data_IF_390315920675
#
_entry.id   IF_390315920675
#
_cell.length_a   1.000
_cell.length_b   1.000
_cell.length_c   1.000
_cell.angle_alpha   90.00
_cell.angle_beta   90.00
_cell.angle_gamma   90.00
#
_symmetry.space_group_name_H-M   'P 1'
#
loop_
_entity.id
_entity.type
_entity.pdbx_description
1 polymer ?
#
# COMPACT_ATOMS: atom_id res chain seq x y z
N UNK A 1 -2.22 -18.75 -9.81
CA UNK A 1 -1.97 -17.17 -10.04
C UNK A 1 -0.41 -17.07 -9.91
N UNK A 2 0.28 -17.23 -10.92
CA UNK A 2 1.65 -17.05 -10.73
C UNK A 2 2.12 -15.25 -9.94
N UNK A 3 2.77 -15.56 -9.04
CA UNK A 3 2.60 -14.12 -8.13
C UNK A 3 1.98 -13.85 -7.50
N UNK A 4 0.55 -13.37 -8.38
CA UNK A 4 -0.73 -12.58 -8.39
C UNK A 4 -1.32 -13.29 -7.16
N UNK A 5 -1.10 -14.02 -6.30
CA UNK A 5 -2.06 -14.07 -5.25
C UNK A 5 -1.14 -15.00 -4.08
N UNK A 6 -1.54 -14.61 -2.82
CA UNK A 6 -0.63 -15.09 -1.69
C UNK A 6 -1.20 -16.55 -1.39
N UNK A 7 -1.40 -17.15 -0.94
CA UNK A 7 -1.69 -18.83 -0.91
C UNK A 7 -1.99 -18.75 0.66
N UNK A 8 -1.79 -17.80 1.84
CA UNK A 8 -2.77 -17.40 2.76
C UNK A 8 -3.56 -16.76 2.86
N UNK A 9 -3.73 -16.00 1.97
CA UNK A 9 -4.93 -14.81 1.59
C UNK A 9 -6.42 -15.19 1.61
N UNK A 10 -7.44 -14.37 1.46
CA UNK A 10 -8.56 -14.98 1.17
C UNK A 10 -9.22 -15.02 0.22
N UNK A 11 -9.70 -16.11 -0.06
CA UNK A 11 -10.33 -16.52 -1.82
C UNK A 11 -10.91 -15.81 -2.03
N UNK A 12 -12.36 -15.22 -0.95
CA UNK A 12 -13.36 -14.33 -0.82
C UNK A 12 -12.82 -12.97 -1.42
N UNK A 13 -11.72 -12.28 -1.36
CA UNK A 13 -11.37 -11.15 -0.91
C UNK A 13 -10.93 -10.75 -2.74
N UNK A 14 -10.84 -12.20 -3.85
CA UNK A 14 -10.14 -12.21 -5.09
C UNK A 14 -11.48 -11.85 -5.75
N UNK A 15 -13.01 -12.28 -5.33
CA UNK A 15 -13.94 -11.99 -5.86
C UNK A 15 -14.80 -10.62 -6.17
N UNK A 16 -14.26 -9.75 -4.39
CA UNK A 16 -15.02 -8.46 -4.43
C UNK A 16 -14.25 -7.87 -5.32
N UNK A 17 -14.82 -6.62 -5.40
CA UNK A 17 -14.28 -5.33 -6.44
C UNK A 17 -13.09 -4.55 -6.27
N UNK A 18 -12.60 -4.04 -7.27
CA UNK A 18 -11.50 -3.43 -6.93
C UNK A 18 -11.58 -2.35 -5.68
N UNK A 19 -12.93 -1.45 -5.81
CA UNK A 19 -13.24 -0.31 -4.87
C UNK A 19 -13.34 -1.03 -3.69
N UNK A 20 -14.26 -2.00 -3.08
CA UNK A 20 -13.81 -2.61 -2.20
C UNK A 20 -12.47 -3.42 -1.54
N UNK A 21 -11.59 -3.05 -2.20
CA UNK A 21 -10.37 -3.14 -1.96
C UNK A 21 -10.06 -4.77 -2.00
N UNK A 22 -11.22 -5.25 -3.09
CA UNK A 22 -10.16 -6.99 -3.90
C UNK A 22 -10.00 -6.87 -5.33
N UNK A 23 -9.79 -7.54 -5.91
CA UNK A 23 -8.90 -8.02 -6.72
C UNK A 23 -10.19 -7.98 -8.30
N UNK A 24 -11.03 -8.00 -8.25
CA UNK A 24 -12.67 -7.70 -9.04
C UNK A 24 -12.62 -9.26 -9.82
N UNK A 25 -12.01 -10.17 -10.02
CA UNK A 25 -11.74 -11.64 -10.36
C UNK A 25 -13.48 -12.22 -10.57
N UNK A 26 -13.67 -12.06 -11.56
CA UNK A 26 -15.67 -12.94 -11.35
C UNK A 26 -15.05 -14.77 -10.86
N UNK A 27 -16.09 -14.81 -10.02
CA UNK A 27 -15.79 -16.67 -9.60
C UNK A 27 -16.75 -17.38 -10.89
N UNK A 28 -16.16 -18.54 -11.22
CA UNK A 28 -16.73 -19.61 -11.46
C UNK A 28 -17.94 -20.08 -11.40
N UNK A 29 -18.12 -20.09 -10.51
CA UNK A 29 -19.15 -20.81 -9.59
C UNK A 29 -20.22 -19.62 -9.51
N UNK A 30 -20.04 -18.34 -9.27
CA UNK A 30 -20.84 -17.28 -9.33
C UNK A 30 -21.56 -16.69 -10.94
N UNK A 31 -20.69 -17.21 -11.82
CA UNK A 31 -20.90 -17.09 -13.08
C UNK A 31 -21.78 -18.26 -13.95
N UNK A 32 -21.24 -19.37 -13.21
CA UNK A 32 -22.24 -20.32 -13.83
C UNK A 32 -23.88 -20.46 -13.11
N UNK A 33 -23.89 -19.93 -11.93
CA UNK A 33 -25.34 -19.62 -10.98
C UNK A 33 -25.76 -18.21 -12.00
N UNK A 34 -25.22 -17.51 -11.47
CA UNK A 34 -25.65 -16.28 -12.70
C UNK A 34 -26.57 -16.36 -13.93
N UNK A 35 -25.54 -17.36 -14.74
CA UNK A 35 -26.27 -17.47 -16.02
C UNK A 35 -27.08 -18.88 -16.14
N UNK A 36 -27.41 -19.81 -15.01
CA UNK A 36 -28.20 -20.90 -14.86
C UNK A 36 -29.80 -19.69 -14.60
N UNK A 37 -29.78 -18.74 -12.82
CA UNK A 37 -30.29 -18.18 -12.94
C UNK A 37 -31.27 -16.85 -14.30
N UNK A 38 -30.43 -16.47 -15.00
CA UNK A 38 -31.04 -15.99 -15.95
C UNK A 38 -31.48 -16.60 -16.88
N UNK A 39 -31.26 -17.87 -17.21
CA UNK A 39 -31.35 -18.68 -18.03
C UNK A 39 -33.05 -19.37 -17.70
N UNK A 40 -33.10 -20.04 -16.20
CA UNK A 40 -33.97 -20.23 -15.76
C UNK A 40 -35.17 -19.14 -15.83
N UNK A 41 -34.89 -17.87 -15.19
CA UNK A 41 -35.79 -16.95 -15.32
C UNK A 41 -36.05 -16.30 -17.11
N UNK A 42 -35.42 -16.92 -18.15
CA UNK A 42 -35.92 -16.93 -19.48
C UNK A 42 -36.98 -17.96 -19.81
N UNK A 43 -36.75 -19.00 -19.41
CA UNK A 43 -37.66 -19.76 -19.35
C UNK A 43 -39.01 -20.22 -18.53
N UNK A 44 -38.92 -19.22 -17.37
CA UNK A 44 -40.24 -18.93 -16.52
C UNK A 44 -40.76 -18.32 -17.43
N UNK A 45 -40.57 -17.23 -18.28
CA UNK A 45 -40.98 -15.82 -18.98
C UNK A 45 -41.42 -16.11 -20.18
N UNK A 46 -41.09 -17.02 -21.31
CA UNK A 46 -41.51 -17.81 -22.25
C UNK A 46 -42.03 -19.02 -22.43
N UNK A 47 -42.13 -19.82 -21.05
CA UNK A 47 -42.98 -20.72 -20.71
C UNK A 47 -44.83 -21.01 -21.51
N UNK A 48 -45.02 -19.82 -21.09
CA UNK A 48 -46.61 -19.71 -21.03
C UNK A 48 -46.88 -19.54 -23.02
N UNK A 49 -45.56 -19.04 -24.05
CA UNK A 49 -46.04 -18.90 -25.37
C UNK A 49 -45.55 -20.56 -25.86
N UNK A 50 -44.85 -21.41 -25.05
CA UNK A 50 -43.69 -22.16 -25.99
C UNK A 50 -43.94 -23.34 -24.66
N UNK A 51 -44.42 -24.59 -25.77
CA UNK A 51 -44.71 -25.63 -25.06
C UNK A 51 -43.74 -26.65 -24.37
N UNK A 52 -42.34 -26.11 -25.22
CA UNK A 52 -41.31 -27.00 -25.15
C UNK A 52 -40.79 -26.21 -23.80
N UNK A 53 -40.27 -25.01 -23.21
CA UNK A 53 -39.98 -24.26 -22.42
C UNK A 53 -40.74 -24.84 -21.06
N UNK A 54 -42.41 -24.39 -21.46
CA UNK A 54 -43.05 -25.58 -20.30
C UNK A 54 -42.96 -26.84 -19.77
N UNK A 55 -42.73 -27.55 -20.99
CA UNK A 55 -42.11 -28.74 -20.13
C UNK A 55 -41.15 -29.48 -19.48
N UNK A 56 -39.72 -27.88 -19.95
CA UNK A 56 -38.87 -27.88 -19.29
C UNK A 56 -38.65 -27.26 -18.16
N UNK A 57 -39.29 -26.02 -18.10
CA UNK A 57 -39.77 -25.90 -16.43
C UNK A 57 -40.65 -26.61 -15.79
N UNK A 58 -41.02 -28.04 -15.90
CA UNK A 58 -41.71 -28.62 -15.35
C UNK A 58 -40.74 -29.96 -14.52
N UNK A 59 -39.70 -29.99 -15.58
CA UNK A 59 -38.84 -31.21 -15.13
C UNK A 59 -37.29 -30.35 -14.13
N UNK A 60 -37.39 -29.15 -14.22
CA UNK A 60 -36.61 -28.57 -13.59
C UNK A 60 -36.92 -28.62 -11.99
N UNK A 61 -36.59 -29.44 -11.41
CA UNK A 61 -35.74 -29.72 -10.05
C UNK A 61 -35.46 -28.74 -9.32
N UNK A 62 -35.92 -28.16 -8.51
CA UNK A 62 -34.85 -27.30 -7.06
C UNK A 62 -34.43 -27.75 -6.42
N UNK A 63 -33.11 -28.05 -7.36
CA UNK A 63 -31.62 -27.34 -6.65
C UNK A 63 -31.48 -25.66 -6.91
N UNK A 64 -32.29 -24.98 -6.70
CA UNK A 64 -32.02 -23.40 -5.54
C UNK A 64 -31.16 -23.69 -4.46
N UNK A 65 -29.92 -24.27 -4.66
CA UNK A 65 -29.13 -24.01 -3.34
C UNK A 65 -28.50 -22.37 -4.52
N UNK A 66 -29.91 -21.52 -3.64
CA UNK A 66 -29.38 -20.18 -3.09
C UNK A 66 -27.74 -20.24 -2.30
N UNK A 67 -27.07 -19.41 -3.02
CA UNK A 67 -25.76 -19.50 -1.88
C UNK A 67 -26.25 -18.52 -0.76
N UNK A 68 -26.30 -19.22 0.23
CA UNK A 68 -26.63 -18.22 1.29
C UNK A 68 -25.30 -17.15 1.57
N UNK A 69 -25.56 -16.31 1.35
CA UNK A 69 -24.25 -15.70 1.27
C UNK A 69 -23.44 -15.57 2.70
N UNK A 70 -22.38 -16.37 1.77
CA UNK A 70 -21.11 -16.74 2.62
C UNK A 70 -20.78 -15.27 3.38
N UNK A 71 -19.41 -15.55 4.87
CA UNK A 71 -19.55 -14.29 5.26
C UNK A 71 -17.83 -14.01 4.47
N UNK A 72 -18.51 -12.26 4.20
CA UNK A 72 -17.92 -11.25 3.99
C UNK A 72 -16.22 -11.25 4.16
N UNK A 73 -15.02 -11.56 3.18
CA UNK A 73 -14.16 -11.54 3.65
C UNK A 73 -13.77 -10.09 4.61
N UNK A 74 -14.06 -9.58 4.58
CA UNK A 74 -14.27 -8.11 5.79
C UNK A 74 -14.35 -8.44 7.46
N UNK A 75 -15.30 -9.41 7.44
CA UNK A 75 -15.90 -10.17 8.06
C UNK A 75 -14.27 -11.28 9.29
N UNK A 76 -14.06 -11.46 8.67
CA UNK A 76 -12.96 -12.69 8.78
C UNK A 76 -12.64 -11.45 10.19
N UNK A 77 -11.65 -12.22 11.21
CA UNK A 77 -11.08 -11.90 11.89
C UNK A 77 -9.68 -11.43 12.02
N UNK A 78 -9.27 -12.07 10.81
CA UNK A 78 -7.41 -11.47 10.95
C UNK A 78 -8.13 -10.85 9.33
N UNK A 79 -8.32 -11.31 8.49
CA UNK A 79 -8.12 -11.12 6.63
C UNK A 79 -8.76 -9.52 6.72
N UNK A 80 -10.05 -9.51 7.35
CA UNK A 80 -10.64 -8.01 7.24
C UNK A 80 -9.96 -6.94 8.42
N UNK A 81 -9.15 -7.52 8.92
CA UNK A 81 -8.84 -6.62 10.27
C UNK A 81 -8.40 -5.20 9.49
N UNK A 82 -7.39 -5.12 8.21
CA UNK A 82 -6.82 -4.12 7.96
C UNK A 82 -8.28 -2.98 7.39
N UNK A 83 -8.98 -3.52 6.99
CA UNK A 83 -10.66 -2.51 6.13
C UNK A 83 -11.23 -2.27 7.47
N UNK A 84 -11.26 -2.95 8.86
CA UNK A 84 -12.00 -2.68 9.77
C UNK A 84 -11.46 -1.61 10.61
N UNK A 85 -10.32 -1.50 10.44
CA UNK A 85 -9.46 -0.33 10.78
C UNK A 85 -9.42 0.96 10.31
N UNK A 86 -9.41 0.51 8.81
CA UNK A 86 -9.23 1.75 7.79
C UNK A 86 -11.20 2.96 7.92
N UNK A 87 -11.84 1.72 8.31
CA UNK A 87 -13.20 2.28 8.11
C UNK A 87 -13.82 3.62 8.76
N UNK A 88 -13.01 4.03 10.05
CA UNK A 88 -13.49 4.69 10.83
C UNK A 88 -12.76 6.20 10.27
N UNK A 89 -11.34 5.56 9.54
CA UNK A 89 -10.18 7.27 9.19
C UNK A 89 -10.27 7.44 7.90
N UNK A 90 -10.20 6.83 7.04
CA UNK A 90 -10.12 6.54 6.09
C UNK A 90 -11.50 6.81 4.99
N UNK A 91 -11.15 7.23 3.78
CA UNK A 91 -11.97 7.61 2.62
C UNK A 91 -12.05 5.83 1.85
N UNK A 92 -12.44 5.23 1.91
CA UNK A 92 -12.46 3.56 1.19
C UNK A 92 -12.74 3.51 -0.52
N UNK A 93 -12.62 4.57 -0.62
CA UNK A 93 -12.92 4.41 -2.44
C UNK A 93 -11.51 4.89 -2.92
N UNK A 94 -11.02 6.03 -2.26
CA UNK A 94 -9.68 6.54 -2.30
C UNK A 94 -9.07 5.94 -1.93
N UNK A 95 -9.08 5.26 -1.02
CA UNK A 95 -8.06 4.42 0.11
C UNK A 95 -7.39 3.20 -0.96
N UNK A 96 -8.32 2.53 -1.59
CA UNK A 96 -8.51 0.98 -2.73
C UNK A 96 -8.26 1.89 -3.88
N UNK A 97 -8.72 2.87 -4.77
CA UNK A 97 -7.98 3.45 -5.95
C UNK A 97 -6.70 2.65 -6.65
N UNK A 98 -5.76 2.83 -5.75
CA UNK A 98 -4.32 2.25 -6.53
C UNK A 98 -4.67 0.88 -7.07
N UNK A 99 -5.72 -0.03 -6.70
CA UNK A 99 -5.52 -1.38 -7.23
C UNK A 99 -6.18 -0.91 -9.01
N UNK A 100 -6.82 0.08 -9.40
CA UNK A 100 -7.25 0.57 -10.80
C UNK A 100 -6.05 1.34 -11.22
N UNK A 101 -5.34 2.16 -10.76
CA UNK A 101 -4.57 3.40 -11.13
C UNK A 101 -3.54 3.17 -10.78
N UNK A 102 -3.28 2.89 -9.74
CA UNK A 102 -1.58 3.05 -9.95
C UNK A 102 -1.13 2.22 -10.92
N UNK A 103 -1.26 1.28 -11.53
CA UNK A 103 -0.50 0.64 -12.63
C UNK A 103 0.85 -0.20 -11.79
N UNK A 104 0.37 -1.32 -10.91
CA UNK A 104 1.29 -1.65 -10.15
C UNK A 104 1.29 -3.51 -11.11
N UNK A 105 2.35 -4.19 -10.16
CA UNK A 105 3.06 -5.42 -11.25
C UNK A 105 2.14 -5.87 -10.02
N UNK A 106 1.51 -7.13 -10.70
CA UNK A 106 0.60 -8.35 -9.85
C UNK A 106 1.03 -8.68 -9.01
N UNK A 107 2.29 -8.61 -8.76
CA UNK A 107 3.10 -9.95 -7.47
C UNK A 107 3.43 -8.76 -6.75
N UNK A 108 3.48 -7.41 -6.83
CA UNK A 108 3.75 -5.82 -5.80
C UNK A 108 2.41 -5.73 -5.35
N UNK A 109 1.26 -6.08 -5.85
CA UNK A 109 0.14 -6.01 -5.56
C UNK A 109 -0.40 -6.93 -4.64
N UNK A 110 0.00 -8.03 -4.62
CA UNK A 110 -0.33 -9.16 -4.20
C UNK A 110 0.55 -9.36 -2.97
N UNK A 111 1.43 -8.41 -3.03
CA UNK A 111 2.67 -8.67 -1.43
C UNK A 111 1.72 -7.71 -0.79
N UNK A 112 1.45 -6.42 -1.32
CA UNK A 112 0.41 -5.62 -0.97
C UNK A 112 -0.98 -5.77 0.25
N UNK A 113 -1.51 -6.58 -0.57
CA UNK A 113 -2.61 -7.10 -0.33
C UNK A 113 -2.45 -8.24 0.66
N UNK A 114 -1.45 -8.80 0.87
CA UNK A 114 -1.21 -9.76 1.86
C UNK A 114 -0.92 -9.31 2.90
N UNK A 115 -0.09 -8.04 2.99
CA UNK A 115 0.06 -7.67 4.28
C UNK A 115 -1.46 -6.68 4.73
N UNK A 116 -2.11 -6.19 3.89
CA UNK A 116 -3.35 -5.79 4.24
C UNK A 116 -4.54 -6.52 5.09
N UNK A 117 -4.54 -8.54 4.31
CA UNK A 117 -5.09 -9.12 4.90
C UNK A 117 -4.25 -10.39 6.21
N UNK A 118 -3.66 -9.46 7.04
CA UNK A 118 -2.13 -10.55 7.63
C UNK A 118 -1.49 -11.71 7.53
N UNK A 119 -1.38 -11.74 5.93
CA UNK A 119 -1.56 -13.15 5.44
C UNK A 119 0.27 -13.06 5.24
N UNK A 120 1.35 -12.63 5.66
CA UNK A 120 2.71 -12.53 5.71
C UNK A 120 2.68 -13.22 6.79
N UNK A 121 4.24 -14.38 6.95
CA UNK A 121 4.60 -14.78 7.95
C UNK A 121 5.44 -13.94 8.90
N UNK A 122 4.71 -13.52 9.69
CA UNK A 122 5.21 -12.93 10.99
C UNK A 122 5.29 -13.38 11.82
N UNK A 123 6.48 -13.70 12.80
CA UNK A 123 7.03 -13.98 14.18
C UNK A 123 5.58 -14.24 15.19
N UNK A 124 4.59 -12.93 15.19
CA UNK A 124 3.40 -12.83 15.82
C UNK A 124 2.54 -14.16 15.32
N UNK A 125 1.96 -13.79 14.06
CA UNK A 125 1.31 -14.70 13.50
C UNK A 125 2.08 -16.19 13.54
N UNK A 126 3.13 -16.78 13.63
CA UNK A 126 3.53 -18.15 13.60
C UNK A 126 3.30 -18.55 15.09
N UNK A 127 3.81 -17.79 15.97
CA UNK A 127 3.33 -17.96 17.51
C UNK A 127 1.87 -17.79 18.00
N UNK A 128 0.91 -16.88 17.23
CA UNK A 128 -0.49 -16.66 18.29
C UNK A 128 -1.42 -18.10 17.34
N UNK A 129 -1.04 -17.72 15.79
CA UNK A 129 -1.90 -18.92 14.78
C UNK A 129 -1.95 -19.50 14.57
N UNK A 130 -0.62 -20.17 14.19
CA UNK A 130 0.16 -21.50 14.17
C UNK A 130 0.64 -22.50 15.69
N UNK A 131 0.15 -21.65 16.71
CA UNK A 131 0.93 -21.96 17.84
C UNK A 131 2.24 -22.64 17.74
N UNK A 132 3.51 -21.88 17.43
CA UNK A 132 4.62 -22.64 17.38
C UNK A 132 5.51 -21.96 18.49
N UNK A 133 6.47 -22.75 18.33
CA UNK A 133 6.80 -22.42 19.94
C UNK A 133 7.84 -21.00 19.52
N UNK A 134 7.92 -20.63 18.32
CA UNK A 134 8.93 -19.28 17.94
C UNK A 134 8.23 -18.12 18.69
N UNK A 135 9.13 -17.73 19.60
CA UNK A 135 9.61 -16.26 20.05
C UNK A 135 8.41 -14.86 18.92
N UNK A 136 7.40 -14.68 19.60
CA UNK A 136 6.96 -13.22 19.07
C UNK A 136 7.82 -12.19 18.68
N UNK A 137 8.52 -11.79 19.29
CA UNK A 137 9.24 -10.47 18.61
C UNK A 137 10.02 -10.29 17.36
N UNK A 138 9.87 -9.50 17.07
CA UNK A 138 10.38 -8.97 15.85
C UNK A 138 11.70 -9.19 15.48
N UNK A 139 12.02 -10.06 14.35
CA UNK A 139 13.34 -10.55 13.78
C UNK A 139 14.84 -9.57 13.93
N UNK A 140 13.70 -7.89 13.57
CA UNK A 140 14.78 -7.03 13.67
C UNK A 140 15.37 -6.28 15.03
N UNK A 141 13.71 -5.99 15.78
CA UNK A 141 14.36 -5.02 16.77
C UNK A 141 14.19 -6.12 17.88
N UNK A 142 13.59 -7.15 18.16
CA UNK A 142 13.96 -7.82 18.93
C UNK A 142 13.28 -7.41 20.74
N UNK A 143 12.07 -6.16 20.13
CA UNK A 143 11.76 -5.86 21.28
C UNK A 143 9.92 -5.86 21.58
N UNK A 144 9.54 -5.68 20.41
CA UNK A 144 7.98 -5.75 20.05
C UNK A 144 7.73 -6.93 19.42
N UNK A 145 6.17 -7.41 19.63
CA UNK A 145 6.02 -8.69 18.12
C UNK A 145 5.91 -8.58 16.87
N UNK A 146 6.05 -9.16 15.98
CA UNK A 146 6.39 -8.76 14.96
C UNK A 146 5.25 -9.24 14.17
N UNK A 147 5.00 -7.75 13.90
CA UNK A 147 3.22 -7.48 13.43
C UNK A 147 3.24 -6.81 12.02
N UNK A 148 2.50 -6.70 10.92
CA UNK A 148 2.72 -6.27 9.86
C UNK A 148 2.69 -4.67 10.36
N UNK A 149 1.81 -4.47 11.05
CA UNK A 149 2.03 -2.73 11.49
C UNK A 149 3.34 -2.61 12.03
N UNK A 150 3.98 -3.33 12.97
CA UNK A 150 5.08 -3.34 13.12
C UNK A 150 6.06 -3.04 12.30
N UNK A 151 6.23 -3.97 11.64
CA UNK A 151 7.27 -4.18 9.79
C UNK A 151 7.30 -3.31 9.48
N UNK A 152 5.89 -2.29 9.37
CA UNK A 152 5.35 -1.13 7.84
C UNK A 152 5.39 -0.05 8.90
N UNK A 153 5.04 0.69 9.81
CA UNK A 153 5.19 1.96 10.63
C UNK A 153 5.63 1.82 11.88
N UNK A 154 5.98 0.29 12.61
CA UNK A 154 6.71 0.62 14.24
C UNK A 154 8.27 0.24 14.50
N UNK A 155 9.32 -0.26 13.38
CA UNK A 155 10.16 -0.67 13.50
C UNK A 155 11.05 0.19 13.94
N UNK A 156 11.72 0.32 14.99
CA UNK A 156 12.97 1.21 15.33
C UNK A 156 14.10 0.92 14.11
N UNK A 157 14.52 -0.39 13.62
CA UNK A 157 15.78 -0.60 12.96
C UNK A 157 14.84 -0.25 11.52
N UNK A 158 13.77 -0.17 11.20
CA UNK A 158 13.29 0.26 9.58
C UNK A 158 13.26 1.78 9.56
N UNK A 159 12.89 2.78 10.58
CA UNK A 159 13.43 3.77 10.78
C UNK A 159 14.13 4.66 10.11
N UNK A 160 15.48 4.97 10.44
CA UNK A 160 16.17 5.68 9.61
C UNK A 160 16.65 5.22 8.43
N UNK A 161 16.20 3.83 7.66
CA UNK A 161 16.32 3.57 6.61
C UNK A 161 15.11 3.54 5.52
N UNK A 162 14.40 2.55 5.81
CA UNK A 162 13.05 1.98 4.92
C UNK A 162 12.22 3.15 4.90
N UNK A 163 11.60 3.38 6.12
CA UNK A 163 10.85 4.50 6.83
C UNK A 163 11.03 6.35 5.95
N UNK A 164 11.99 6.38 6.43
CA UNK A 164 12.71 7.28 5.69
C UNK A 164 13.09 7.89 3.88
N UNK A 165 13.15 6.95 3.75
CA UNK A 165 13.01 6.31 2.02
C UNK A 165 11.99 6.13 1.63
N UNK A 166 11.16 5.62 2.20
CA UNK A 166 9.57 6.04 2.06
C UNK A 166 8.92 7.41 1.86
N UNK A 167 9.44 8.14 3.08
CA UNK A 167 9.05 9.19 3.52
C UNK A 167 9.41 10.19 2.29
N UNK A 168 10.58 10.31 1.84
CA UNK A 168 11.40 11.26 0.73
C UNK A 168 10.74 10.73 -0.98
N UNK A 169 10.73 10.07 -1.17
CA UNK A 169 10.16 9.53 -2.36
C UNK A 169 8.52 10.11 -2.22
N UNK A 170 7.76 10.25 -1.33
CA UNK A 170 6.41 10.99 -1.29
C UNK A 170 6.85 12.48 -1.45
N UNK A 171 7.64 13.06 -0.54
CA UNK A 171 8.49 14.46 -0.49
C UNK A 171 8.62 14.82 -2.05
N UNK A 172 9.60 13.93 -2.05
CA UNK A 172 10.34 14.30 -3.85
C UNK A 172 9.24 14.44 -4.92
N UNK A 173 8.35 13.64 -4.60
CA UNK A 173 6.87 14.32 -6.03
C UNK A 173 6.33 15.55 -5.73
N UNK A 174 6.42 15.97 -4.13
CA UNK A 174 5.35 17.10 -4.43
C UNK A 174 6.64 18.51 -5.02
N UNK A 175 7.83 17.91 -3.97
CA UNK A 175 8.99 19.40 -4.28
C UNK A 175 8.91 19.26 -6.14
N UNK A 176 8.89 18.03 -6.42
CA UNK A 176 8.80 18.48 -8.15
C UNK A 176 7.72 19.01 -8.96
N UNK A 177 6.91 18.80 -8.36
CA UNK A 177 5.72 19.52 -8.92
C UNK A 177 5.38 20.81 -8.48
N UNK A 178 6.02 21.22 -7.56
CA UNK A 178 6.16 22.90 -7.08
C UNK A 178 7.35 23.68 -7.79
N UNK A 179 8.41 22.65 -8.10
CA UNK A 179 9.57 23.26 -9.15
C UNK A 179 9.10 23.48 -10.54
N UNK A 180 8.39 22.28 -10.91
CA UNK A 180 7.37 22.39 -12.35
C UNK A 180 6.16 23.28 -12.45
N UNK A 181 5.71 24.11 -11.30
CA UNK A 181 4.94 25.41 -11.07
C UNK A 181 5.50 26.53 -11.13
N UNK A 182 6.62 26.95 -10.54
CA UNK A 182 7.08 27.94 -10.05
C UNK A 182 8.50 27.58 -11.66
N UNK A 183 8.67 27.11 -12.33
CA UNK A 183 9.66 26.94 -13.25
C UNK A 183 11.27 26.85 -12.66
N UNK A 184 11.50 26.27 -11.80
CA UNK A 184 12.78 25.67 -11.10
C UNK A 184 13.33 24.78 -11.34
N UNK A 185 14.65 24.68 -11.48
CA UNK A 185 15.32 23.67 -11.68
C UNK A 185 14.98 21.92 -10.87
N UNK A 186 15.05 20.68 -10.93
CA UNK A 186 14.98 19.80 -10.25
C UNK A 186 16.29 19.20 -9.93
N UNK A 187 16.28 17.78 -9.62
CA UNK A 187 17.57 16.91 -9.55
C UNK A 187 17.02 16.21 -11.26
N UNK A 188 18.12 15.75 -11.72
CA UNK A 188 17.88 14.98 -12.93
C UNK A 188 17.44 13.28 -12.21
N UNK A 189 17.86 13.00 -11.43
CA UNK A 189 17.62 11.05 -11.28
C UNK A 189 16.40 11.45 -9.66
N UNK A 190 15.60 11.14 -9.78
CA UNK A 190 14.33 10.62 -8.77
C UNK A 190 15.00 10.63 -7.54
N UNK A 191 16.37 9.74 -7.27
CA UNK A 191 16.77 9.59 -6.13
C UNK A 191 17.88 10.41 -5.92
N UNK A 192 18.23 11.72 -6.57
CA UNK A 192 18.86 12.32 -6.14
C UNK A 192 18.49 13.27 -4.86
N UNK A 193 18.84 13.68 -3.77
CA UNK A 193 18.22 14.19 -2.61
C UNK A 193 17.94 16.26 -3.41
N UNK A 194 16.95 16.42 -2.90
CA UNK A 194 16.91 18.12 -3.58
C UNK A 194 17.76 19.10 -2.64
N UNK A 195 18.36 20.12 -3.41
CA UNK A 195 18.97 21.04 -2.42
C UNK A 195 18.32 21.71 -1.74
N UNK A 196 19.01 22.26 -0.51
CA UNK A 196 17.98 22.63 0.75
C UNK A 196 17.55 23.96 -0.02
N UNK A 197 17.93 24.88 -0.23
CA UNK A 197 16.91 25.94 -1.06
C UNK A 197 17.48 25.81 -2.48
N UNK A 198 16.22 26.58 -2.68
CA UNK A 198 16.36 26.90 -4.43
C UNK A 198 15.71 28.02 -4.65
N UNK A 199 15.51 28.95 -5.26
CA UNK A 199 15.09 30.42 -5.36
C UNK A 199 15.13 30.93 -6.79
N UNK A 200 13.84 31.70 -7.29
CA UNK A 200 14.27 32.74 -8.71
C UNK A 200 12.78 34.12 -8.22
N UNK A 201 13.12 34.85 -9.17
CA UNK A 201 12.32 35.94 -8.56
C UNK A 201 10.75 35.67 -8.12
N UNK A 202 10.57 34.37 -8.52
CA UNK A 202 8.89 34.42 -8.08
C UNK A 202 8.94 33.85 -6.77
N UNK A 203 9.43 32.47 -6.59
CA UNK A 203 9.27 31.86 -5.19
C UNK A 203 10.36 31.45 -4.94
N UNK A 204 10.58 31.04 -3.57
CA UNK A 204 12.06 30.35 -3.08
C UNK A 204 10.70 28.78 -2.28
N UNK A 205 11.88 27.66 -2.38
CA UNK A 205 11.52 26.74 -1.80
C UNK A 205 12.82 25.86 -0.90
N UNK A 206 12.63 25.81 0.04
CA UNK A 206 13.36 24.93 1.28
C UNK A 206 12.70 23.64 1.42
N UNK A 207 13.87 22.81 1.21
CA UNK A 207 13.94 21.45 1.79
C UNK A 207 14.76 21.03 2.54
N UNK A 208 13.33 20.12 3.66
CA UNK A 208 14.06 20.09 5.20
C UNK A 208 15.60 20.63 5.68
N UNK A 209 14.54 21.60 5.55
CA UNK A 209 15.65 23.20 5.68
C UNK A 209 14.98 23.91 7.62
N UNK A 210 16.08 23.58 8.21
CA UNK A 210 15.99 24.32 9.60
C UNK A 210 15.80 25.73 10.00
N UNK A 211 14.66 26.53 9.96
CA UNK A 211 14.32 27.99 10.02
C UNK A 211 14.69 28.61 11.27
N UNK A 212 15.50 29.21 11.04
CA UNK A 212 15.79 30.29 12.35
C UNK A 212 14.32 31.33 12.37
N UNK A 213 14.04 31.22 14.00
CA UNK A 213 13.07 32.09 14.07
C UNK A 213 13.23 32.94 15.34
N UNK A 214 12.84 33.96 15.70
CA UNK A 214 13.11 35.26 16.66
C UNK A 214 12.19 34.40 17.99
N UNK A 215 11.44 33.67 17.94
CA UNK A 215 10.90 32.93 19.07
C UNK A 215 11.37 31.58 18.94
N UNK A 216 11.67 31.40 20.05
CA UNK A 216 12.21 29.29 19.45
C UNK A 216 10.44 28.79 19.53
N UNK A 217 10.92 28.47 18.61
CA UNK A 217 10.06 27.04 18.18
C UNK A 217 10.57 25.81 17.72
N UNK A 218 9.78 25.04 18.85
CA UNK A 218 10.53 23.33 18.60
C UNK A 218 10.39 22.71 17.32
N UNK A 219 9.22 22.46 16.61
CA UNK A 219 8.81 22.41 14.95
C UNK A 219 9.57 23.74 14.25
N UNK A 220 10.95 23.85 13.80
CA UNK A 220 11.27 24.45 13.06
C UNK A 220 11.88 23.93 11.39
N UNK A 221 11.76 22.58 11.16
CA UNK A 221 12.18 21.82 10.41
C UNK A 221 11.23 21.42 10.11
N UNK A 222 10.42 21.73 8.97
CA UNK A 222 9.00 21.12 7.87
C UNK A 222 9.98 20.41 6.98
N UNK A 223 9.51 19.52 6.04
CA UNK A 223 10.17 18.63 5.34
C UNK A 223 10.18 19.44 3.83
N UNK A 224 9.04 20.43 3.39
CA UNK A 224 9.30 21.79 2.74
C UNK A 224 8.27 22.67 2.90
N UNK A 225 9.43 23.71 3.08
CA UNK A 225 8.46 24.93 2.40
C UNK A 225 8.49 25.69 1.70
N UNK A 226 7.49 26.55 0.95
CA UNK A 226 7.19 27.21 -0.13
C UNK A 226 7.20 28.54 0.04
N UNK A 227 7.53 29.46 -0.81
CA UNK A 227 7.43 31.16 -0.65
C UNK A 227 7.09 31.72 -1.97
N UNK A 228 5.87 31.49 -2.30
CA UNK A 228 5.64 32.50 -3.38
C UNK A 228 5.38 33.88 -2.94
N UNK A 229 6.44 34.57 -3.66
CA UNK A 229 6.82 35.91 -3.26
C UNK A 229 6.35 37.25 -3.46
N UNK A 230 5.54 37.13 -5.04
CA UNK A 230 4.51 37.75 -5.57
C UNK A 230 3.12 38.12 -4.87
N UNK A 231 2.39 36.75 -4.49
CA UNK A 231 1.57 36.72 -3.97
C UNK A 231 1.63 36.73 -2.57
N UNK A 232 2.67 36.81 -2.01
CA UNK A 232 3.50 37.01 -0.32
C UNK A 232 2.67 35.94 0.74
N UNK A 233 2.61 34.41 0.06
CA UNK A 233 2.05 33.35 0.46
C UNK A 233 3.65 32.29 1.02
N UNK A 234 3.21 31.21 1.76
CA UNK A 234 4.09 30.53 2.14
C UNK A 234 3.02 29.18 2.57
N UNK A 235 3.32 28.00 2.19
CA UNK A 235 2.82 26.93 2.49
C UNK A 235 4.21 25.45 2.88
N UNK A 236 3.47 25.89 4.09
CA UNK A 236 4.59 24.54 4.99
C UNK A 236 3.99 23.03 5.02
N UNK A 237 4.91 22.39 3.89
CA UNK A 237 4.65 20.75 3.84
C UNK A 237 4.88 19.91 4.95
N UNK A 238 4.21 18.91 5.60
CA UNK A 238 4.93 18.03 6.18
C UNK A 238 3.95 16.54 5.86
N UNK A 239 5.43 15.54 5.16
CA UNK A 239 4.97 14.49 4.84
C UNK A 239 4.97 13.22 5.99
N UNK A 240 3.97 12.25 6.41
CA UNK A 240 3.79 11.20 7.23
C UNK A 240 3.17 10.13 6.33
N UNK A 241 4.12 9.02 6.44
CA UNK A 241 3.49 7.26 6.41
C UNK A 241 3.63 6.64 7.63
N UNK A 242 2.36 7.12 8.16
CA UNK A 242 2.16 6.10 9.16
C UNK A 242 1.54 4.62 9.43
N UNK A 243 1.10 3.76 10.68
CA UNK A 243 -0.07 3.15 10.01
C UNK A 243 -0.96 3.22 9.48
N UNK A 244 -1.90 2.80 8.54
CA UNK A 244 -2.81 2.98 8.18
C UNK A 244 -4.56 3.85 8.84
N UNK A 245 -4.48 2.70 10.10
CA UNK A 245 -5.59 3.03 11.42
C UNK A 245 -5.16 4.40 12.00
N UNK A 246 -3.79 5.09 11.74
CA UNK A 246 -2.89 6.57 12.50
C UNK A 246 -3.24 7.81 11.91
N UNK A 247 -3.74 7.13 10.47
CA UNK A 247 -3.64 8.43 9.37
C UNK A 247 -4.50 9.59 9.95
N UNK A 248 -5.66 9.71 10.29
CA UNK A 248 -6.16 10.68 11.07
C UNK A 248 -5.70 11.68 12.58
N UNK A 249 -5.37 10.71 12.86
CA UNK A 249 -5.04 11.05 14.35
C UNK A 249 -3.25 12.19 13.73
N UNK A 250 -2.42 11.30 12.71
CA UNK A 250 -0.88 11.87 12.31
C UNK A 250 -1.63 13.45 11.73
N UNK A 251 -2.39 13.08 10.76
CA UNK A 251 -2.50 14.69 10.08
C UNK A 251 -2.79 15.76 10.93
N UNK A 252 -3.52 15.43 12.02
CA UNK A 252 -3.89 16.51 13.11
C UNK A 252 -2.68 16.61 14.16
N UNK A 253 -1.77 15.85 14.14
CA UNK A 253 -0.27 16.07 15.54
C UNK A 253 0.36 16.77 14.43
N UNK A 254 0.36 16.98 12.90
CA UNK A 254 1.15 17.88 12.07
C UNK A 254 1.07 19.39 12.08
N UNK A 255 -0.79 19.14 11.75
CA UNK A 255 -1.10 20.64 12.33
C UNK A 255 -0.76 21.55 13.06
N UNK A 256 -0.81 20.37 14.32
CA UNK A 256 -0.77 21.49 15.72
C UNK A 256 0.35 21.97 16.17
N UNK A 257 1.54 20.87 15.64
CA UNK A 257 2.97 20.41 15.97
C UNK A 257 3.66 22.21 14.68
N UNK A 258 2.80 22.14 13.43
CA UNK A 258 3.66 23.76 12.79
C UNK A 258 2.89 24.68 12.97
N UNK A 259 1.87 25.49 13.59
CA UNK A 259 1.04 26.56 13.75
C UNK A 259 2.08 27.76 14.79
N UNK A 260 2.81 27.25 15.81
CA UNK A 260 4.08 28.14 15.90
C UNK A 260 4.83 28.42 14.81
N UNK A 261 5.31 27.87 13.62
CA UNK A 261 6.43 28.03 13.10
C UNK A 261 5.44 28.77 12.23
N UNK A 262 4.25 28.87 11.38
CA UNK A 262 3.43 29.39 10.81
C UNK A 262 3.34 30.89 10.82
N UNK A 263 2.99 30.59 12.17
CA UNK A 263 2.69 31.95 12.78
C UNK A 263 4.04 33.23 13.01
N UNK A 264 5.31 32.30 13.15
CA UNK A 264 6.72 33.05 13.43
C UNK A 264 6.52 33.40 11.74
N UNK A 265 6.62 32.89 10.39
CA UNK A 265 6.73 32.99 9.13
C UNK A 265 5.65 34.18 8.62
N UNK A 266 4.51 34.22 9.04
CA UNK A 266 3.59 35.71 8.61
C UNK A 266 4.16 36.41 9.10
N UNK A 267 4.90 36.58 10.36
CA UNK A 267 5.60 38.00 11.18
C UNK A 267 6.55 37.83 10.51
N UNK A 268 7.46 37.38 10.48
CA UNK A 268 9.01 37.32 9.81
C UNK A 268 9.28 37.67 8.76
N UNK A 269 8.57 36.89 7.49
CA UNK A 269 8.59 37.30 6.39
C UNK A 269 7.65 37.93 5.52
N UNK A 270 6.27 38.23 6.72
CA UNK A 270 5.66 39.18 6.25
C UNK A 270 4.41 38.47 5.04
N UNK A 271 3.95 37.51 5.22
CA UNK A 271 3.39 36.58 4.10
C UNK A 271 2.25 35.95 4.74
N UNK A 272 1.25 35.62 4.15
CA UNK A 272 0.68 34.57 4.70
C UNK A 272 0.75 33.24 4.43
N UNK A 273 0.80 32.40 5.68
CA UNK A 273 1.27 30.84 5.79
C UNK A 273 0.39 29.65 6.01
N UNK A 274 0.46 28.60 5.15
CA UNK A 274 -0.66 27.79 5.56
C UNK A 274 -0.01 26.60 5.83
N UNK A 275 -0.02 25.48 6.83
CA UNK A 275 0.31 24.17 7.15
C UNK A 275 -0.57 23.40 6.48
N UNK A 276 0.11 22.02 5.89
CA UNK A 276 -0.31 21.06 4.65
C UNK A 276 0.37 19.89 4.81
N UNK A 277 -0.53 19.05 5.68
CA UNK A 277 -0.32 17.57 6.30
C UNK A 277 -0.34 16.87 4.80
N UNK A 278 0.25 16.06 4.47
CA UNK A 278 0.22 14.76 3.76
C UNK A 278 1.07 13.87 4.08
N UNK A 279 -0.24 13.34 4.10
CA UNK A 279 -0.65 11.93 5.59
C UNK A 279 -0.79 10.37 4.36
N UNK A 280 -0.21 10.31 4.22
CA UNK A 280 -0.68 8.60 3.58
C UNK A 280 -0.71 7.21 4.13
N UNK A 281 -1.37 6.35 4.74
CA UNK A 281 -1.39 5.00 5.45
C UNK A 281 -0.34 4.44 4.73
N UNK A 282 0.72 3.28 5.42
CA UNK A 282 2.01 2.66 4.94
C UNK A 282 1.08 2.09 4.00
N UNK A 283 -0.21 1.09 4.06
CA UNK A 283 -0.27 0.32 3.10
C UNK A 283 -1.50 0.83 1.90
N UNK A 284 -1.62 1.94 1.89
CA UNK A 284 -2.50 2.99 0.78
C UNK A 284 -3.36 3.55 1.65
N UNK A 285 -4.10 3.32 2.73
CA UNK A 285 -5.44 4.50 3.49
C UNK A 285 -4.72 5.93 2.72
N UNK A 286 -5.81 6.80 3.04
CA UNK A 286 -5.77 8.11 2.68
C UNK A 286 -6.97 8.85 3.43
N UNK A 287 -7.16 10.45 4.34
CA UNK A 287 -8.12 10.51 4.38
C UNK A 287 -9.25 11.44 3.60
N UNK A 288 -10.30 11.51 3.72
CA UNK A 288 -11.15 12.20 2.70
C UNK A 288 -10.74 13.51 2.50
N UNK A 289 -9.49 14.19 3.48
CA UNK A 289 -8.98 15.64 3.20
C UNK A 289 -7.61 15.94 2.45
N UNK A 290 -7.41 14.58 2.23
CA UNK A 290 -6.09 14.17 1.27
C UNK A 290 -6.12 15.15 0.16
N UNK A 291 -7.09 15.34 -0.95
CA UNK A 291 -7.14 15.55 -2.09
C UNK A 291 -7.41 17.31 -2.04
N UNK A 292 -7.94 17.60 -0.62
CA UNK A 292 -7.98 19.42 -0.41
C UNK A 292 -6.46 19.59 0.38
N UNK A 293 -5.61 19.28 0.60
CA UNK A 293 -4.82 19.56 1.06
C UNK A 293 -3.40 19.45 0.01
N UNK A 294 -3.38 18.59 -0.78
CA UNK A 294 -3.03 18.54 -1.83
C UNK A 294 -2.88 20.47 -2.88
N UNK A 295 -4.02 20.20 -2.81
CA UNK A 295 -4.80 21.57 -3.77
C UNK A 295 -4.25 22.83 -3.18
N UNK A 296 -4.01 23.09 -1.53
CA UNK A 296 -3.29 24.16 -1.23
C UNK A 296 -1.84 24.07 -1.56
N UNK A 297 -0.87 23.36 -2.01
CA UNK A 297 0.72 23.14 -2.28
C UNK A 297 0.36 23.62 -4.07
N UNK A 298 1.41 24.20 -4.59
CA UNK A 298 1.89 25.07 -5.67
C UNK A 298 1.99 23.81 -6.22
N UNK A 299 1.64 23.52 -8.21
CA UNK A 299 1.47 22.74 -8.41
C UNK A 299 0.31 21.44 -8.54
N UNK A 300 0.38 20.94 -9.43
CA UNK A 300 -0.49 19.68 -9.77
C UNK A 300 0.11 18.23 -9.08
N UNK A 301 -0.16 18.06 -7.83
CA UNK A 301 0.02 16.53 -7.23
C UNK A 301 -1.40 15.97 -7.28
N UNK A 302 -0.98 14.72 -7.99
CA UNK A 302 -2.11 13.37 -7.61
C UNK A 302 -1.99 12.86 -6.85
N UNK A 303 -3.13 12.55 -6.05
CA UNK A 303 -3.39 11.56 -5.05
C UNK A 303 -3.11 10.39 -5.29
N UNK A 304 -3.57 9.76 -6.58
CA UNK A 304 -2.93 8.29 -6.96
C UNK A 304 -1.31 8.16 -6.88
N UNK A 305 -0.42 9.29 -7.24
CA UNK A 305 0.82 9.44 -7.30
C UNK A 305 1.90 9.49 -6.22
N UNK A 306 1.18 10.12 -5.08
CA UNK A 306 1.80 10.16 -3.90
C UNK A 306 1.26 8.62 -3.53
N UNK A 307 0.29 8.27 -3.18
CA UNK A 307 -0.47 6.71 -2.68
C UNK A 307 0.20 5.83 -2.94
N UNK A 308 0.67 5.78 -4.80
CA UNK A 308 1.55 4.91 -5.29
C UNK A 308 2.79 4.73 -4.54
N UNK A 309 3.34 6.05 -4.49
CA UNK A 309 4.80 6.17 -3.91
C UNK A 309 5.02 5.46 -2.51
N UNK A 310 3.72 5.81 -1.58
CA UNK A 310 3.89 5.32 -0.48
C UNK A 310 3.65 3.72 -0.01
N UNK A 311 2.84 3.02 -0.68
CA UNK A 311 2.59 1.59 -1.26
C UNK A 311 3.46 1.15 -1.68
N UNK A 312 3.84 1.26 -2.76
CA UNK A 312 5.95 1.01 -3.19
C UNK A 312 6.43 0.62 -2.42
N UNK A 313 7.01 1.79 -1.68
CA UNK A 313 7.91 2.10 -0.27
C UNK A 313 7.76 0.32 0.47
N UNK A 314 6.82 -0.36 0.64
CA UNK A 314 6.34 -1.52 1.55
C UNK A 314 7.18 -2.31 0.93
N UNK A 315 7.19 -2.36 -0.81
CA UNK A 315 7.53 -3.65 -0.88
C UNK A 315 8.84 -4.29 -1.38
N UNK A 316 9.96 -2.82 -0.83
CA UNK A 316 11.07 -3.49 -0.35
C UNK A 316 11.04 -3.72 1.06
N UNK A 317 10.49 -2.94 1.78
CA UNK A 317 10.32 -3.57 3.63
C UNK A 317 10.23 -5.07 3.59
N UNK A 318 9.03 -5.28 3.22
CA UNK A 318 8.66 -6.93 3.44
C UNK A 318 9.21 -8.01 2.34
N UNK A 319 9.62 -7.92 1.53
CA UNK A 319 10.78 -8.49 0.66
C UNK A 319 12.12 -8.84 1.71
N UNK A 320 12.60 -8.12 2.26
CA UNK A 320 13.73 -8.36 3.09
C UNK A 320 13.66 -9.58 4.25
N UNK A 321 12.48 -9.83 4.23
CA UNK A 321 11.81 -11.09 5.47
C UNK A 321 12.46 -12.72 4.43
N UNK A 322 13.46 -13.21 5.07
CA UNK A 322 13.96 -14.38 4.08
C UNK A 322 12.99 -15.47 4.00
N UNK A 323 11.70 -15.35 4.15
CA UNK A 323 10.59 -16.47 3.80
C UNK A 323 9.38 -16.00 2.82
N UNK A 324 10.13 -14.93 2.14
CA UNK A 324 9.10 -15.08 0.90
C UNK A 324 9.12 -16.17 0.14
N UNK A 325 7.77 -17.04 -0.26
CA UNK A 325 8.30 -17.94 -0.95
C UNK A 325 8.80 -17.94 -2.38
N UNK A 326 10.28 -18.68 -2.75
CA UNK A 326 10.41 -19.00 -4.25
C UNK A 326 9.17 -19.95 -4.42
N UNK A 327 8.47 -19.98 -5.67
CA UNK A 327 7.62 -20.52 -5.75
C UNK A 327 8.38 -20.83 -7.51
N UNK A 328 8.63 -22.63 -6.95
CA UNK A 328 9.20 -23.16 -8.02
C UNK A 328 8.50 -24.43 -7.90
N UNK A 329 8.56 -25.41 -9.43
CA UNK A 329 7.37 -26.12 -9.71
C UNK A 329 7.99 -27.31 -9.09
N UNK A 330 7.70 -28.52 -7.93
CA UNK A 330 7.50 -29.79 -7.73
C UNK A 330 7.14 -30.25 -9.41
N UNK A 331 7.59 -30.91 -10.24
CA UNK A 331 6.95 -31.60 -11.27
C UNK A 331 7.52 -33.04 -11.03
N UNK A 332 7.11 -33.74 -10.62
CA UNK A 332 7.53 -35.35 -10.21
C UNK A 332 6.47 -35.99 -10.29
N UNK A 333 5.84 -36.86 -11.32
CA UNK A 333 5.02 -38.12 -11.99
C UNK A 333 6.14 -38.70 -11.19
N UNK A 334 5.99 -39.79 -10.14
CA UNK A 334 6.48 -41.36 -9.61
C UNK A 334 5.35 -41.91 -8.87
N UNK A 335 4.82 -43.05 -9.65
CA UNK A 335 4.03 -43.93 -9.20
C UNK A 335 4.67 -45.10 -8.08
N UNK A 336 3.93 -45.38 -7.10
CA UNK A 336 4.10 -47.03 -6.38
C UNK A 336 4.95 -47.01 -5.45
N UNK A 337 4.34 -48.05 -4.11
CA UNK A 337 4.80 -48.80 -2.98
C UNK A 337 5.37 -48.20 -2.28
N UNK A 338 4.41 -48.66 -0.59
CA UNK A 338 5.26 -47.75 0.74
C UNK A 338 6.22 -48.83 1.12
N UNK A 339 6.46 -49.25 2.83
CA UNK A 339 6.93 -48.18 3.51
C UNK A 339 7.99 -48.61 4.59
N UNK A 340 9.11 -47.83 4.87
CA UNK A 340 9.86 -48.19 5.96
C UNK A 340 10.13 -46.72 6.16
N UNK A 341 10.63 -46.93 8.04
CA UNK A 341 10.75 -45.70 9.12
C UNK A 341 12.36 -45.45 9.41
N UNK A 342 12.63 -44.12 9.29
CA UNK A 342 13.82 -43.85 10.12
C UNK A 342 15.27 -42.91 9.02
N UNK A 343 15.03 -42.21 9.21
CA UNK A 343 17.23 -41.49 9.19
C UNK A 343 16.83 -39.98 9.22
N UNK A 344 17.63 -39.15 10.06
CA UNK A 344 17.78 -37.43 9.85
C UNK A 344 18.30 -36.69 8.43
N UNK A 345 17.96 -35.53 9.00
CA UNK A 345 17.89 -34.61 7.39
C UNK A 345 19.11 -33.95 7.87
N UNK A 346 20.70 -33.63 6.75
CA UNK A 346 21.68 -32.65 6.57
C UNK A 346 21.10 -31.49 6.37
N UNK A 347 21.48 -30.17 6.81
CA UNK A 347 21.61 -29.24 5.82
C UNK A 347 22.10 -28.64 4.76
N UNK A 348 21.02 -28.12 3.77
CA UNK A 348 21.33 -28.11 2.16
C UNK A 348 23.02 -27.19 2.18
N UNK A 349 23.42 -27.12 0.75
CA UNK A 349 24.51 -26.48 0.31
C UNK A 349 24.32 -25.16 -0.01
N UNK A 350 25.78 -24.28 -0.14
CA UNK A 350 25.93 -22.97 -0.14
C UNK A 350 25.69 -22.57 -1.96
N UNK A 351 25.30 -23.39 -2.79
CA UNK A 351 25.58 -23.57 -4.04
C UNK A 351 24.29 -22.47 -4.72
N UNK A 352 23.01 -22.52 -3.47
CA UNK A 352 22.00 -21.53 -4.42
C UNK A 352 21.78 -20.05 -4.44
N UNK A 353 22.77 -19.86 -3.30
CA UNK A 353 22.58 -18.37 -3.26
C UNK A 353 23.32 -17.32 -4.36
N UNK A 354 24.12 -17.93 -4.80
CA UNK A 354 24.73 -17.41 -6.07
C UNK A 354 24.16 -17.17 -7.28
N UNK A 355 23.08 -18.21 -7.45
CA UNK A 355 22.01 -17.96 -9.00
C UNK A 355 21.55 -16.64 -8.57
N UNK A 356 20.66 -16.78 -7.33
CA UNK A 356 20.11 -15.38 -7.21
C UNK A 356 20.43 -13.46 -6.74
N UNK A 357 21.81 -13.87 -6.86
CA UNK A 357 22.90 -12.49 -6.92
C UNK A 357 23.02 -12.38 -8.30
N UNK A 358 23.36 -13.10 -9.38
CA UNK A 358 23.63 -12.91 -10.16
C UNK A 358 22.26 -12.45 -11.34
N UNK A 359 21.27 -13.11 -11.32
CA UNK A 359 19.78 -12.49 -11.73
C UNK A 359 19.69 -10.71 -11.37
N UNK A 360 20.00 -10.70 -9.98
CA UNK A 360 19.36 -8.92 -9.24
C UNK A 360 20.68 -8.13 -9.77
N UNK A 361 21.80 -8.71 -10.41
CA UNK A 361 22.40 -7.83 -11.03
C UNK A 361 22.18 -7.96 -12.72
N UNK A 362 21.86 -8.72 -13.23
CA UNK A 362 21.84 -8.45 -14.32
C UNK A 362 20.02 -7.79 -14.27
N UNK A 363 19.24 -7.67 -13.37
CA UNK A 363 18.23 -6.65 -13.20
C UNK A 363 18.55 -4.99 -13.20
N UNK A 364 19.51 -5.16 -12.38
CA UNK A 364 20.94 -3.64 -12.23
C UNK A 364 20.73 -2.94 -13.49
N UNK A 365 21.52 -3.93 -13.94
CA UNK A 365 22.30 -3.68 -15.52
C UNK A 365 21.18 -2.87 -16.50
N UNK A 366 20.01 -3.87 -16.58
CA UNK A 366 19.00 -3.31 -17.65
C UNK A 366 17.72 -2.54 -16.83
N UNK A 367 17.62 -1.96 -15.69
CA UNK A 367 17.33 -0.90 -15.54
C UNK A 367 17.90 0.42 -15.78
N UNK A 368 19.52 0.50 -15.74
CA UNK A 368 20.38 1.40 -15.74
C UNK A 368 19.95 1.97 -17.41
N UNK A 369 19.83 0.68 -18.07
CA UNK A 369 19.96 0.98 -19.43
C UNK A 369 18.38 1.64 -20.67
N UNK A 370 17.53 1.66 -19.17
CA UNK A 370 16.34 2.18 -19.66
C UNK A 370 15.96 3.44 -19.05
N UNK A 371 16.96 3.71 -17.95
CA UNK A 371 17.12 5.57 -17.53
C UNK A 371 18.45 6.14 -17.98
N UNK A 372 19.05 5.54 -19.57
CA UNK A 372 20.20 6.80 -20.52
C UNK A 372 19.46 6.55 -21.95
#
# INVERSE_FOLDING_TARGET
MHGGFHPKSSTLRLYASCKEGGRGLVSVRATIQDETSKTHKYIKDKAPTDDVLSECLRQWRTEDEMLEDGPSWEDKPLHGMYHRNITEVADLNKSYQWLERAGLKDSTEALILAAQEQALSTRAIEAQIYHTRQDPRCRLCKEAPETVQHITAGCKMLAGKAYMERHNQVAGIVYRNICAEYGLETPRSKWETPPKVVENERAKILWDFQIQTDRMVMANQPDIVVVDKEQRKAVVVDVAIPSDGNIRKKEHEKLEKYQGLREELEKAWKVKATVVPVVIGALGAVTPKLEEWLRQIPGITSDISVQKSAVLGNSKDTAQNPQAPCAEPSSSLASGRGPELGKGMRPPAEGENRVCMREREREREREQKLAS
#
